data_IF_848502174945
#
_entry.id   IF_848502174945
#
_cell.length_a   1.000
_cell.length_b   1.000
_cell.length_c   1.000
_cell.angle_alpha   90.00
_cell.angle_beta   90.00
_cell.angle_gamma   90.00
#
_symmetry.space_group_name_H-M   'P 1'
#
loop_
_entity.id
_entity.type
_entity.pdbx_description
1 polymer ?
#
# COMPACT_ATOMS: atom_id res chain seq x y z
N UNK A 1 41.81 6.58 -45.36
CA UNK A 1 40.93 5.71 -44.19
C UNK A 1 40.82 6.50 -43.22
N UNK A 2 39.54 6.47 -42.78
CA UNK A 2 39.30 6.99 -41.36
C UNK A 2 39.60 6.41 -40.12
N UNK A 3 40.69 6.55 -39.17
CA UNK A 3 40.97 5.67 -38.20
C UNK A 3 39.91 5.86 -37.03
N UNK A 4 38.89 4.62 -37.40
CA UNK A 4 37.55 4.66 -36.02
C UNK A 4 38.35 4.04 -35.05
N UNK A 5 38.99 5.08 -34.07
CA UNK A 5 39.04 4.77 -32.43
C UNK A 5 37.73 4.16 -31.85
N UNK A 6 38.08 2.83 -31.73
CA UNK A 6 36.97 2.02 -30.94
C UNK A 6 37.56 1.84 -29.45
N UNK A 7 36.63 3.11 -29.11
CA UNK A 7 36.11 3.72 -27.61
C UNK A 7 35.27 2.63 -27.18
N UNK A 8 35.54 2.12 -25.98
CA UNK A 8 34.79 1.90 -25.30
C UNK A 8 33.65 2.54 -24.58
N UNK A 9 32.73 3.43 -25.13
CA UNK A 9 31.79 4.73 -24.60
C UNK A 9 30.79 4.07 -24.02
N UNK A 10 30.83 4.52 -22.69
CA UNK A 10 29.41 4.13 -21.83
C UNK A 10 28.74 5.08 -21.92
N UNK A 11 27.62 3.92 -22.81
CA UNK A 11 26.20 4.49 -23.10
C UNK A 11 25.47 5.40 -22.00
N UNK A 12 25.64 4.95 -21.01
CA UNK A 12 25.52 5.29 -19.72
C UNK A 12 26.15 6.31 -18.83
N UNK A 13 27.51 6.88 -19.34
CA UNK A 13 28.13 7.87 -18.73
C UNK A 13 27.11 9.43 -18.37
N UNK A 14 27.04 9.73 -17.50
CA UNK A 14 26.11 11.32 -17.23
C UNK A 14 27.20 12.23 -17.21
N UNK A 15 29.06 11.65 -16.80
CA UNK A 15 29.99 12.62 -16.89
C UNK A 15 30.63 13.01 -18.12
N UNK A 16 30.54 11.97 -19.07
CA UNK A 16 30.89 12.31 -20.34
C UNK A 16 30.13 12.23 -21.37
N UNK A 17 28.69 12.80 -21.37
CA UNK A 17 27.90 12.86 -22.11
C UNK A 17 27.64 12.96 -23.94
N UNK A 18 27.55 11.86 -24.48
CA UNK A 18 27.89 11.75 -25.93
C UNK A 18 25.93 11.70 -26.17
N UNK A 19 25.59 12.39 -27.15
CA UNK A 19 24.06 12.56 -27.46
C UNK A 19 24.01 11.56 -28.45
N UNK A 20 24.63 10.69 -29.14
CA UNK A 20 24.72 10.18 -30.36
C UNK A 20 24.68 8.80 -30.08
N UNK A 21 24.83 8.15 -28.66
CA UNK A 21 24.94 7.06 -28.33
C UNK A 21 24.35 6.89 -26.94
N UNK A 22 23.46 7.75 -26.50
CA UNK A 22 23.38 7.57 -24.89
C UNK A 22 21.82 7.15 -24.82
N UNK A 23 21.56 6.17 -23.74
CA UNK A 23 20.40 5.58 -23.11
C UNK A 23 19.99 6.07 -21.73
N UNK A 24 19.00 6.42 -21.15
CA UNK A 24 18.83 6.57 -20.17
C UNK A 24 18.68 5.46 -19.12
N UNK A 25 19.17 5.01 -17.67
CA UNK A 25 19.30 4.17 -17.32
C UNK A 25 17.62 4.33 -16.43
N UNK A 26 17.38 3.08 -16.53
CA UNK A 26 15.87 2.82 -15.72
C UNK A 26 15.99 2.61 -14.56
N UNK A 27 16.33 3.15 -13.76
CA UNK A 27 16.56 3.01 -12.12
C UNK A 27 15.23 2.09 -12.02
N UNK A 28 14.91 1.03 -11.96
CA UNK A 28 14.01 -0.06 -11.38
C UNK A 28 13.91 0.11 -9.78
N UNK A 29 13.37 1.10 -9.06
CA UNK A 29 12.96 1.06 -8.00
C UNK A 29 12.24 -0.48 -7.21
N UNK A 30 13.40 -1.08 -6.18
CA UNK A 30 13.11 -2.17 -6.55
C UNK A 30 11.60 -3.03 -5.80
N UNK A 31 10.97 -3.84 -6.45
CA UNK A 31 10.13 -4.45 -6.00
C UNK A 31 10.25 -5.18 -4.42
N UNK A 32 11.46 -5.52 -3.77
CA UNK A 32 11.76 -6.08 -2.47
C UNK A 32 10.77 -5.52 -1.35
N UNK A 33 10.94 -5.02 -1.25
CA UNK A 33 9.61 -3.75 -0.24
C UNK A 33 8.67 -4.28 -0.23
N UNK A 34 7.72 -4.35 -1.39
CA UNK A 34 6.25 -4.99 -1.57
C UNK A 34 6.31 -6.22 -1.21
N UNK A 35 7.16 -7.09 -1.21
CA UNK A 35 7.33 -8.68 -0.85
C UNK A 35 7.25 -8.61 0.18
N UNK A 36 8.24 -8.50 0.88
CA UNK A 36 8.36 -8.47 2.57
C UNK A 36 7.34 -8.07 3.36
N UNK A 37 6.58 -7.30 2.89
CA UNK A 37 5.36 -6.04 3.46
C UNK A 37 3.75 -7.50 2.93
N UNK A 38 3.90 -7.94 1.84
CA UNK A 38 3.01 -8.93 1.79
C UNK A 38 3.02 -9.94 2.36
N UNK A 39 4.41 -10.10 2.60
CA UNK A 39 4.66 -11.53 3.50
C UNK A 39 3.92 -11.42 5.20
N UNK A 40 4.28 -10.04 5.88
CA UNK A 40 4.11 -9.82 6.65
C UNK A 40 2.40 -10.00 7.00
N UNK A 41 1.91 -9.18 5.98
CA UNK A 41 0.09 -9.10 5.85
C UNK A 41 -0.15 -10.19 5.91
N UNK A 42 0.55 -11.19 4.91
CA UNK A 42 -0.28 -12.70 4.41
C UNK A 42 -0.07 -13.76 5.91
N UNK A 43 1.28 -13.44 6.74
CA UNK A 43 1.32 -14.05 7.82
C UNK A 43 0.13 -14.07 9.02
N UNK A 44 -0.11 -12.20 8.97
CA UNK A 44 -0.90 -12.08 10.02
C UNK A 44 -2.46 -12.23 9.75
N UNK A 45 -2.66 -12.71 8.19
CA UNK A 45 -4.03 -13.20 8.01
C UNK A 45 -4.50 -14.30 8.30
N UNK A 46 -3.06 -15.11 8.10
CA UNK A 46 -3.17 -16.76 8.62
C UNK A 46 -3.24 -17.31 9.62
N UNK A 47 -2.79 -16.24 10.62
CA UNK A 47 -3.11 -16.20 12.41
C UNK A 47 -4.23 -15.58 12.34
N UNK A 48 -4.79 -14.58 12.29
CA UNK A 48 -6.45 -14.00 12.12
C UNK A 48 -7.30 -15.40 11.39
N UNK A 49 -7.23 -15.76 10.58
CA UNK A 49 -7.92 -16.74 10.63
C UNK A 49 -7.89 -17.96 11.30
N UNK A 50 -6.66 -18.59 11.40
CA UNK A 50 -6.62 -19.47 12.76
C UNK A 50 -6.92 -19.11 13.49
N UNK A 51 -6.99 -18.64 14.58
CA UNK A 51 -7.66 -17.85 15.95
C UNK A 51 -9.25 -17.90 15.53
N UNK A 52 -9.82 -17.38 14.35
CA UNK A 52 -10.99 -17.70 13.91
C UNK A 52 -11.70 -18.88 14.12
N UNK A 53 -10.78 -20.27 13.74
CA UNK A 53 -11.17 -21.52 13.86
C UNK A 53 -10.76 -22.19 15.12
N UNK A 54 -9.79 -21.59 15.90
CA UNK A 54 -9.74 -22.16 16.99
C UNK A 54 -10.56 -22.00 18.41
N UNK A 55 -10.92 -20.22 18.51
CA UNK A 55 -11.68 -20.33 19.12
C UNK A 55 -13.27 -20.31 19.01
N UNK A 56 -14.03 -20.07 20.03
CA UNK A 56 -15.39 -20.49 20.45
C UNK A 56 -15.92 -19.40 19.78
N UNK A 57 -17.04 -19.45 19.22
CA UNK A 57 -17.90 -17.90 18.81
C UNK A 57 -18.55 -17.33 19.98
N UNK A 58 -17.53 -16.07 20.31
CA UNK A 58 -18.29 -15.46 21.54
C UNK A 58 -17.95 -13.78 21.23
N UNK A 59 -17.85 -13.13 22.74
CA UNK A 59 -17.63 -11.63 22.01
C UNK A 59 -16.09 -11.32 21.94
N UNK A 60 -15.14 -12.50 22.67
CA UNK A 60 -13.89 -12.31 22.54
C UNK A 60 -13.57 -12.26 21.32
N UNK A 61 -13.82 -13.67 20.12
CA UNK A 61 -13.48 -13.70 18.98
C UNK A 61 -13.85 -12.62 18.19
N UNK A 62 -15.04 -11.70 18.08
CA UNK A 62 -15.37 -10.73 17.63
C UNK A 62 -14.35 -9.27 17.86
N UNK A 63 -13.84 -9.21 18.85
CA UNK A 63 -13.16 -7.94 19.37
C UNK A 63 -12.03 -8.44 18.52
N UNK A 64 -11.16 -9.71 18.84
CA UNK A 64 -10.09 -10.11 18.26
C UNK A 64 -10.08 -9.84 17.09
N UNK A 65 -11.14 -10.29 16.30
CA UNK A 65 -11.05 -10.37 14.45
C UNK A 65 -11.15 -9.02 14.08
N UNK A 66 -12.17 -7.65 14.67
CA UNK A 66 -12.36 -6.53 14.78
C UNK A 66 -10.75 -5.73 14.71
N UNK A 67 -10.08 -5.96 16.11
CA UNK A 67 -8.78 -5.73 16.30
C UNK A 67 -7.64 -5.92 15.39
N UNK A 68 -7.57 -7.28 15.33
CA UNK A 68 -6.84 -7.83 13.95
C UNK A 68 -6.70 -6.98 12.68
N UNK A 69 -7.93 -6.77 12.45
CA UNK A 69 -8.68 -6.12 10.95
C UNK A 69 -8.20 -4.77 10.75
N UNK A 70 -8.46 -4.00 12.11
CA UNK A 70 -8.11 -2.22 12.08
C UNK A 70 -6.22 -2.34 11.85
N UNK A 71 -5.62 -3.52 12.49
CA UNK A 71 -4.02 -3.62 12.29
C UNK A 71 -3.81 -3.72 10.78
N UNK A 72 -4.64 -4.75 10.17
CA UNK A 72 -4.28 -5.01 9.09
C UNK A 72 -4.43 -3.85 7.83
N UNK A 73 -5.54 -3.29 8.33
CA UNK A 73 -6.28 -1.93 7.60
C UNK A 73 -4.56 -0.56 7.68
N UNK A 74 -4.34 -0.70 8.82
CA UNK A 74 -3.38 0.01 8.89
C UNK A 74 -1.90 0.06 7.99
N UNK A 75 -1.77 -1.49 8.60
CA UNK A 75 -0.51 -1.71 7.52
C UNK A 75 -0.71 -1.91 6.28
N UNK A 76 -1.78 -2.06 5.75
CA UNK A 76 -2.20 -1.85 4.06
C UNK A 76 -2.03 -0.27 3.75
N UNK A 77 -2.78 0.67 4.47
CA UNK A 77 -2.64 1.99 4.34
C UNK A 77 -0.70 2.27 4.28
N UNK A 78 -0.52 2.36 5.24
CA UNK A 78 0.89 2.32 5.24
C UNK A 78 2.31 1.77 4.32
N UNK A 79 1.61 1.03 4.05
CA UNK A 79 2.76 -0.21 2.93
C UNK A 79 2.42 -0.26 1.35
N UNK A 80 0.95 -0.42 1.20
CA UNK A 80 0.44 -0.19 0.02
C UNK A 80 0.59 1.28 -0.82
N UNK A 81 0.57 2.11 0.39
CA UNK A 81 1.00 3.46 -0.08
C UNK A 81 2.50 3.85 0.30
N UNK A 82 3.39 3.44 -0.85
CA UNK A 82 4.68 3.74 -0.78
C UNK A 82 4.81 5.30 -1.17
N UNK A 83 4.64 5.46 -0.42
CA UNK A 83 4.30 7.46 -0.84
C UNK A 83 4.70 8.36 0.63
N UNK A 84 5.86 7.93 1.01
CA UNK A 84 6.34 8.88 2.29
C UNK A 84 7.06 9.96 1.59
N UNK A 85 7.75 9.88 0.81
CA UNK A 85 8.32 11.00 0.13
C UNK A 85 7.70 12.32 -1.07
N UNK A 86 7.23 11.74 -1.84
CA UNK A 86 6.74 12.26 -3.13
C UNK A 86 5.21 12.87 -3.27
N UNK A 87 3.89 12.10 -2.09
CA UNK A 87 2.63 11.93 -2.56
C UNK A 87 1.69 12.02 -1.69
N UNK A 88 1.38 13.27 -0.93
CA UNK A 88 0.24 13.28 0.01
C UNK A 88 -0.87 13.55 -0.67
N UNK A 89 -0.85 13.61 -1.88
CA UNK A 89 -2.25 13.74 -2.36
C UNK A 89 -2.97 12.02 -2.73
N UNK A 90 -2.02 10.98 -3.09
CA UNK A 90 -2.65 9.78 -2.69
C UNK A 90 -2.75 9.23 -1.73
N UNK A 91 -2.22 9.60 -0.66
CA UNK A 91 -2.92 9.23 0.23
C UNK A 91 -4.08 9.65 1.13
N UNK A 92 -4.33 11.16 0.47
CA UNK A 92 -6.08 11.69 1.16
C UNK A 92 -6.95 11.30 0.13
N UNK A 93 -6.54 10.95 -1.27
CA UNK A 93 -7.20 9.88 -2.28
C UNK A 93 -8.13 8.91 -1.79
N UNK A 94 -7.58 7.84 -0.47
CA UNK A 94 -7.69 7.19 0.06
C UNK A 94 -8.56 7.11 1.40
N UNK A 95 -7.94 8.50 2.08
CA UNK A 95 -8.45 8.88 3.64
C UNK A 95 -9.71 9.18 3.29
N UNK A 96 -9.86 10.29 2.58
CA UNK A 96 -10.87 11.25 2.32
C UNK A 96 -12.46 10.22 1.99
N UNK A 97 -12.36 9.02 0.80
CA UNK A 97 -13.54 8.18 0.86
C UNK A 97 -13.73 7.26 1.96
N UNK A 98 -12.62 6.75 2.76
CA UNK A 98 -12.98 5.76 4.27
C UNK A 98 -13.45 6.96 4.89
N UNK A 99 -13.60 8.31 5.06
CA UNK A 99 -14.04 9.04 6.42
C UNK A 99 -15.38 8.94 5.76
N UNK A 100 -15.42 9.43 4.61
CA UNK A 100 -17.15 9.76 3.87
C UNK A 100 -18.00 8.62 4.11
N UNK A 101 -17.58 6.89 4.44
CA UNK A 101 -17.87 5.68 4.61
C UNK A 101 -18.89 6.19 5.92
N UNK A 102 -17.67 6.02 6.75
CA UNK A 102 -17.55 5.75 7.97
C UNK A 102 -18.58 7.34 8.67
N UNK A 103 -18.90 8.41 8.37
CA UNK A 103 -20.04 9.25 8.17
C UNK A 103 -21.37 9.03 7.90
N UNK A 104 -21.17 8.50 6.44
CA UNK A 104 -22.16 8.27 5.94
C UNK A 104 -23.04 7.30 6.97
N UNK A 105 -22.35 5.97 6.73
CA UNK A 105 -23.01 5.12 8.36
C UNK A 105 -23.39 5.23 8.98
N UNK A 106 -23.12 6.26 10.30
CA UNK A 106 -23.44 6.72 11.33
C UNK A 106 -24.41 7.57 11.28
N UNK A 107 -24.56 8.69 10.03
CA UNK A 107 -25.78 9.26 9.77
C UNK A 107 -27.14 8.81 9.12
N UNK A 108 -26.59 7.56 8.51
CA UNK A 108 -27.70 6.15 8.22
C UNK A 108 -28.71 5.91 9.16
N UNK A 109 -27.87 5.20 10.50
CA UNK A 109 -28.13 4.94 11.32
C UNK A 109 -28.71 5.98 12.27
N UNK A 110 -28.75 7.40 12.25
CA UNK A 110 -29.04 8.22 13.28
C UNK A 110 -30.47 8.00 12.70
N UNK A 111 -30.73 8.22 11.39
CA UNK A 111 -32.10 8.55 10.95
C UNK A 111 -32.94 7.60 10.70
N UNK A 112 -32.41 5.87 10.59
CA UNK A 112 -32.99 5.22 10.56
C UNK A 112 -33.58 4.86 11.94
N UNK A 113 -32.86 5.17 13.08
CA UNK A 113 -33.18 5.19 14.53
C UNK A 113 -34.18 6.51 14.74
N UNK A 114 -34.02 7.40 14.37
CA UNK A 114 -35.36 8.14 14.33
C UNK A 114 -36.93 7.67 13.62
N UNK A 115 -36.56 7.14 12.60
CA UNK A 115 -37.58 6.42 11.98
C UNK A 115 -38.46 5.44 12.94
N UNK A 116 -37.42 4.41 14.04
CA UNK A 116 -38.18 3.33 14.64
C UNK A 116 -38.85 3.85 15.59
N UNK A 117 -38.80 5.37 15.77
CA UNK A 117 -39.23 5.63 17.63
C UNK A 117 -40.58 6.61 17.45
N UNK A 118 -41.45 6.60 16.34
CA UNK A 118 -42.80 6.65 16.12
C UNK A 118 -43.96 5.49 15.93
#
# INVERSE_FOLDING_TARGET
>A
MSSHSNKNVDIHDEVNYDPTVWVPKVHSHGTSDIWKRFWILLGLTIVDVGFYFIMDPGMARNILFIFLGLIKAWFIVGTFMHMKHEKKSLAYMIILPMFFIIFFIGWMLFEGSFWGSF
#
